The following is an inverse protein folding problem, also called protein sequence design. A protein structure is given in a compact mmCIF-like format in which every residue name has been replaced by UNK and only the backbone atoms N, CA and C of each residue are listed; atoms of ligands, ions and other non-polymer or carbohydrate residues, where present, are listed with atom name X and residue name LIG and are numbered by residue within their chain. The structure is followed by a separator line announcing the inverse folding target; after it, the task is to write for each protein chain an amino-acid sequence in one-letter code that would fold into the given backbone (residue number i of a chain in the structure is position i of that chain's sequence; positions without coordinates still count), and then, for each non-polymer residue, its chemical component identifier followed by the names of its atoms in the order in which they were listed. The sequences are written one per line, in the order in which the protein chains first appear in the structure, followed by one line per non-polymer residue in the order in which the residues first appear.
data_IF_182272759689
#
_entry.id   IF_182272759689
#
_cell.length_a   1.000
_cell.length_b   1.000
_cell.length_c   1.000
_cell.angle_alpha   90.00
_cell.angle_beta   90.00
_cell.angle_gamma   90.00
#
_symmetry.space_group_name_H-M   'P 1'
#
loop_
_entity.id
_entity.type
_entity.pdbx_description
1 polymer ?
#
# COMPACT_ATOMS: atom_id res chain seq x y z
N UNK A 1 -2.80 -7.21 -5.66
CA UNK A 1 -1.99 -8.15 -6.31
C UNK A 1 -2.37 -9.37 -5.66
N UNK A 2 -2.93 -10.12 -4.92
CA UNK A 2 -3.15 -11.29 -4.62
C UNK A 2 -4.02 -12.05 -5.94
N UNK A 3 -5.27 -11.64 -6.26
CA UNK A 3 -6.09 -12.19 -7.27
C UNK A 3 -5.12 -12.60 -8.50
N UNK A 4 -4.42 -11.33 -9.34
CA UNK A 4 -3.23 -11.54 -10.39
C UNK A 4 -2.46 -13.03 -9.54
N UNK A 5 -1.83 -12.56 -8.79
CA UNK A 5 -0.97 -13.83 -8.42
C UNK A 5 -1.68 -15.76 -8.57
N UNK A 6 -2.93 -15.12 -8.24
CA UNK A 6 -3.65 -16.76 -7.90
C UNK A 6 -4.42 -16.64 -9.67
N UNK A 7 -4.10 -16.33 -10.19
CA UNK A 7 -4.45 -16.35 -11.82
C UNK A 7 -5.96 -15.99 -11.58
N UNK A 8 -6.78 -15.05 -10.89
CA UNK A 8 -8.31 -15.16 -10.66
C UNK A 8 -8.74 -13.60 -10.99
N UNK A 9 -9.95 -13.28 -11.60
CA UNK A 9 -10.48 -11.92 -12.25
C UNK A 9 -10.96 -11.41 -10.89
N UNK A 10 -11.36 -9.95 -11.05
CA UNK A 10 -11.54 -9.16 -9.71
C UNK A 10 -12.76 -8.64 -10.49
N UNK A 11 -14.19 -8.87 -10.01
CA UNK A 11 -15.60 -8.52 -10.64
C UNK A 11 -14.87 -6.32 -10.64
N UNK A 12 -15.26 -6.06 -11.90
CA UNK A 12 -15.08 -4.33 -12.04
C UNK A 12 -15.74 -3.61 -10.61
N UNK A 13 -16.68 -4.14 -10.37
CA UNK A 13 -17.91 -3.42 -9.10
C UNK A 13 -16.65 -3.54 -7.80
N UNK A 14 -16.23 -4.69 -7.48
CA UNK A 14 -15.48 -4.78 -6.53
C UNK A 14 -14.51 -4.13 -6.47
N UNK A 15 -14.29 -4.33 -7.70
CA UNK A 15 -12.37 -3.50 -7.27
C UNK A 15 -12.74 -1.79 -7.28
N UNK A 16 -14.06 -1.26 -8.08
CA UNK A 16 -14.30 0.30 -7.59
C UNK A 16 -14.31 0.22 -6.54
N UNK A 17 -15.29 -0.13 -5.82
CA UNK A 17 -15.45 -0.53 -4.51
C UNK A 17 -14.00 -0.86 -3.36
N UNK A 18 -13.29 -1.28 -3.82
CA UNK A 18 -12.34 -1.11 -3.03
C UNK A 18 -11.02 -0.13 -2.97
N UNK A 19 -11.21 0.23 -3.86
CA UNK A 19 -10.74 1.21 -4.79
C UNK A 19 -10.98 3.11 -3.90
N UNK A 20 -12.52 2.85 -3.99
CA UNK A 20 -13.68 4.04 -3.13
C UNK A 20 -12.96 4.13 -1.90
N UNK A 21 -12.55 2.85 -0.99
CA UNK A 21 -12.10 2.26 0.57
C UNK A 21 -11.14 3.22 0.62
N UNK A 22 -10.47 2.79 -0.40
CA UNK A 22 -8.62 3.33 -0.50
C UNK A 22 -8.89 5.11 -0.19
N UNK A 23 -9.64 5.91 -1.00
CA UNK A 23 -9.45 6.82 -1.18
C UNK A 23 -10.09 7.60 -0.01
N UNK A 24 -11.16 6.85 0.59
CA UNK A 24 -12.10 7.43 1.94
C UNK A 24 -10.53 7.07 2.98
N UNK A 25 -9.81 5.93 2.91
CA UNK A 25 -8.84 5.96 3.69
C UNK A 25 -8.03 6.93 3.93
N UNK A 26 -7.18 7.45 2.34
CA UNK A 26 -6.07 8.16 2.50
C UNK A 26 -6.93 9.69 3.41
N UNK A 27 -7.88 10.23 2.63
CA UNK A 27 -8.93 11.34 3.06
C UNK A 27 -8.44 11.04 4.58
N UNK A 28 -9.23 9.99 5.44
CA UNK A 28 -8.88 10.03 6.90
C UNK A 28 -7.49 10.34 7.40
N UNK A 29 -5.92 9.47 6.39
CA UNK A 29 -5.02 9.81 7.05
C UNK A 29 -4.28 11.04 6.70
N UNK A 30 -4.93 11.91 5.88
CA UNK A 30 -4.33 13.34 5.31
C UNK A 30 -5.27 14.34 6.47
N UNK A 31 -6.67 14.08 6.41
CA UNK A 31 -7.00 15.36 7.11
C UNK A 31 -7.20 15.01 8.57
N UNK A 32 -7.06 14.23 9.44
CA UNK A 32 -7.16 13.50 11.06
C UNK A 32 -5.87 13.08 11.32
N UNK A 33 -4.76 12.68 10.13
CA UNK A 33 -3.19 12.21 11.53
C UNK A 33 -2.28 13.09 10.56
N UNK A 34 -2.23 13.07 9.44
CA UNK A 34 -1.30 14.20 9.11
C UNK A 34 -1.58 16.06 9.08
N UNK A 35 -2.70 16.22 8.58
CA UNK A 35 -2.86 17.57 8.63
C UNK A 35 -1.76 18.13 8.15
N UNK A 36 -1.23 19.49 9.18
CA UNK A 36 -0.67 20.23 8.70
C UNK A 36 0.97 20.22 9.04
N UNK A 37 0.92 18.70 9.95
CA UNK A 37 2.19 18.56 10.50
C UNK A 37 3.48 17.18 9.45
N UNK A 38 4.24 18.01 9.83
CA UNK A 38 5.71 16.76 9.28
C UNK A 38 5.59 15.75 9.00
N UNK A 39 4.91 15.02 9.95
CA UNK A 39 4.70 13.59 10.36
C UNK A 39 3.28 13.06 11.27
N UNK A 40 3.19 12.19 10.75
CA UNK A 40 1.54 11.63 11.36
C UNK A 40 1.43 12.40 12.76
N UNK A 41 1.91 11.90 14.09
CA UNK A 41 1.97 12.48 15.29
C UNK A 41 2.61 13.88 15.69
N UNK A 42 3.55 14.38 14.80
CA UNK A 42 4.03 15.77 14.76
C UNK A 42 5.50 15.70 14.50
N UNK A 43 6.47 16.54 14.63
CA UNK A 43 7.63 17.00 14.23
C UNK A 43 8.49 16.10 13.85
N UNK A 44 8.25 14.85 13.98
CA UNK A 44 9.60 14.24 13.96
C UNK A 44 8.87 12.55 13.66
N UNK A 45 9.91 11.46 12.78
CA UNK A 45 9.40 10.15 12.27
C UNK A 45 8.63 9.38 13.79
N UNK A 46 8.14 9.00 13.33
CA UNK A 46 7.58 7.79 14.43
C UNK A 46 7.39 6.84 14.23
N UNK A 47 7.34 5.83 15.05
CA UNK A 47 6.10 4.06 14.52
C UNK A 47 4.78 4.79 13.52
N UNK A 48 4.05 5.74 13.81
CA UNK A 48 2.82 5.68 13.10
C UNK A 48 3.33 5.71 11.79
N UNK A 49 4.31 6.52 11.79
CA UNK A 49 4.88 6.56 9.82
C UNK A 49 5.09 5.41 8.97
N UNK A 50 6.26 4.60 10.58
CA UNK A 50 6.88 3.08 9.68
C UNK A 50 5.81 2.61 9.66
N UNK A 51 4.75 2.67 10.41
CA UNK A 51 3.75 1.38 9.96
C UNK A 51 2.47 1.94 8.63
N UNK A 52 2.35 3.08 8.86
CA UNK A 52 1.41 3.86 7.44
C UNK A 52 2.19 3.66 6.17
N UNK A 53 3.46 3.73 6.36
CA UNK A 53 4.71 3.84 4.91
C UNK A 53 4.28 2.80 4.35
N UNK A 54 4.74 1.39 4.93
CA UNK A 54 4.56 -0.15 4.92
C UNK A 54 3.32 -0.56 4.13
N UNK A 55 1.91 0.24 4.82
CA UNK A 55 0.65 -0.25 4.41
C UNK A 55 0.61 0.56 3.09
N UNK A 56 0.58 2.07 2.74
CA UNK A 56 0.34 2.60 1.26
C UNK A 56 1.28 2.35 0.30
N UNK A 57 2.64 0.93 0.66
CA UNK A 57 2.98 0.58 -0.19
C UNK A 57 2.61 -0.75 -1.07
N UNK A 58 2.06 -1.25 0.03
CA UNK A 58 1.05 -1.93 -0.82
C UNK A 58 0.00 -1.77 -2.25
N UNK A 59 -0.87 -0.57 -2.03
CA UNK A 59 -1.53 -0.49 -3.51
C UNK A 59 -0.50 0.20 -4.66
N UNK A 60 0.54 0.85 -3.65
CA UNK A 60 1.33 1.55 -4.84
C UNK A 60 2.49 0.27 -5.31
N UNK A 61 2.54 -0.65 -5.12
CA UNK A 61 2.85 -1.67 -5.54
C UNK A 61 1.87 -2.58 -6.13
N UNK A 62 0.31 -2.12 -6.16
CA UNK A 62 -0.36 -2.75 -6.72
C UNK A 62 -0.62 -2.05 -8.07
N UNK A 63 -0.14 -0.78 -8.46
CA UNK A 63 -0.01 0.23 -8.97
C UNK A 63 -1.11 1.29 -8.95
N UNK A 64 -1.73 1.24 -7.71
CA UNK A 64 -2.73 2.60 -7.47
C UNK A 64 -1.75 4.16 -7.59
N UNK A 65 -2.57 4.80 -7.98
CA UNK A 65 -1.36 6.27 -7.68
C UNK A 65 -2.13 7.19 -6.62
N UNK A 66 -1.51 5.98 -5.30
CA UNK A 66 -1.59 6.85 -4.15
C UNK A 66 -1.67 8.37 -3.65
N UNK A 67 0.00 8.76 -4.09
CA UNK A 67 0.34 9.96 -3.73
C UNK A 67 -0.24 11.09 -4.62
N UNK A 68 -0.73 10.50 -6.03
CA UNK A 68 -0.94 11.70 -7.46
C UNK A 68 -2.48 11.93 -6.50
N UNK A 69 -2.55 13.65 -6.87
CA UNK A 69 -3.54 14.78 -6.58
C UNK A 69 -3.51 14.42 -5.31
N UNK A 70 -2.65 14.26 -4.21
CA UNK A 70 -2.23 14.46 -2.74
C UNK A 70 -1.11 14.89 -2.30
N UNK A 71 -0.56 16.18 -2.99
CA UNK A 71 0.35 16.52 -2.38
C UNK A 71 1.04 16.80 -0.74
N UNK A 72 0.04 17.06 0.62
CA UNK A 72 0.37 16.66 1.36
C UNK A 72 0.73 14.90 2.19
N UNK A 73 0.13 14.14 1.23
CA UNK A 73 0.45 13.29 1.60
C UNK A 73 1.56 12.45 0.93
N UNK A 74 2.17 13.27 -0.46
CA UNK A 74 3.09 13.04 -1.53
C UNK A 74 4.79 13.66 -0.35
N UNK A 75 4.10 14.97 -0.27
CA UNK A 75 5.61 15.58 0.81
C UNK A 75 5.86 14.54 2.45
N UNK A 76 4.52 14.26 2.70
CA UNK A 76 5.15 13.04 3.67
C UNK A 76 6.09 12.00 3.45
N UNK A 77 5.28 11.30 2.17
CA UNK A 77 6.18 10.06 1.98
C UNK A 77 7.72 10.82 1.63
N UNK A 78 8.14 11.38 0.81
CA UNK A 78 9.09 12.02 0.45
C UNK A 78 9.82 12.33 2.26
N UNK A 79 9.25 12.79 2.80
CA UNK A 79 9.82 13.09 4.58
C UNK A 79 10.28 11.80 5.52
N UNK A 80 9.28 10.85 5.07
CA UNK A 80 9.50 9.36 5.78
C UNK A 80 10.84 7.97 4.76
N UNK A 81 10.93 8.97 3.64
CA UNK A 81 11.67 7.78 3.20
C UNK A 81 13.02 8.29 2.94
N UNK A 82 13.45 10.29 3.66
CA UNK A 82 14.38 10.72 3.51
C UNK A 82 14.87 10.35 4.98
N UNK A 83 13.76 10.06 6.40
CA UNK A 83 13.89 9.68 7.70
C UNK A 83 14.47 8.31 8.17
N UNK A 84 14.02 7.26 6.67
CA UNK A 84 14.57 5.74 7.00
C UNK A 84 15.82 5.74 6.41
N UNK A 85 16.01 6.56 5.40
CA UNK A 85 16.52 6.24 4.63
C UNK A 85 16.57 5.67 3.27
N UNK A 86 16.94 6.21 2.08
CA UNK A 86 16.61 5.69 0.73
C UNK A 86 17.04 4.36 0.02
N UNK A 87 17.91 3.94 0.57
CA UNK A 87 19.07 3.03 0.27
C UNK A 87 17.89 1.88 0.96
N UNK A 88 17.76 2.02 2.35
CA UNK A 88 17.09 0.89 3.94
C UNK A 88 15.35 1.35 2.95
N UNK A 89 15.13 2.27 1.97
CA UNK A 89 13.32 2.09 2.12
C UNK A 89 13.35 1.41 1.02
N UNK A 90 14.34 1.86 -0.39
CA UNK A 90 14.50 0.88 -1.22
C UNK A 90 14.73 -0.80 -1.16
N UNK A 91 15.38 -0.99 -0.56
CA UNK A 91 15.69 -2.79 -0.52
C UNK A 91 14.30 -3.15 0.62
N UNK A 92 13.23 -3.01 1.76
CA UNK A 92 12.62 -3.07 2.29
C UNK A 92 11.37 -3.48 1.04
N UNK A 93 10.85 -2.24 0.46
CA UNK A 93 10.07 -2.13 -0.20
C UNK A 93 10.42 -2.88 -2.40
N UNK A 94 11.64 -3.44 -2.54
CA UNK A 94 11.82 -4.00 -3.65
C UNK A 94 11.11 -5.04 -3.90
N UNK A 95 10.32 -6.15 -2.92
CA UNK A 95 9.78 -7.17 -2.97
C UNK A 95 8.02 -7.06 -3.70
N UNK A 96 7.35 -5.69 -2.84
CA UNK A 96 6.55 -5.43 -3.18
C UNK A 96 6.33 -4.52 -4.23
N UNK A 97 7.36 -3.93 -4.99
CA UNK A 97 7.03 -2.97 -5.84
C UNK A 97 7.05 -4.14 -7.09
N UNK A 98 7.86 -5.13 -7.17
CA UNK A 98 7.93 -6.14 -8.31
C UNK A 98 6.48 -7.27 -8.19
N UNK A 99 5.98 -7.09 -7.31
CA UNK A 99 4.81 -7.71 -7.00
C UNK A 99 3.60 -7.89 -8.66
N UNK A 100 3.62 -6.99 -9.18
CA UNK A 100 3.12 -7.07 -10.61
C UNK A 100 3.82 -7.99 -11.54
N UNK A 101 5.31 -7.80 -11.32
CA UNK A 101 5.42 -8.86 -12.69
C UNK A 101 5.62 -10.24 -11.78
N UNK A 102 5.57 -10.50 -10.59
CA UNK A 102 5.25 -11.67 -10.38
C UNK A 102 4.72 -13.03 -11.27
N UNK A 103 5.40 -14.03 -11.57
CA UNK A 103 4.61 -15.08 -12.48
C UNK A 103 3.60 -15.76 -11.56
N UNK A 104 2.01 -15.99 -12.60
CA UNK A 104 1.51 -16.38 -12.05
C UNK A 104 1.76 -17.61 -10.36
N UNK A 105 0.80 -18.30 -9.40
CA UNK A 105 0.90 -19.27 -9.30
C UNK A 105 1.02 -20.59 -9.64
N UNK A 106 0.93 -21.98 -9.37
CA UNK A 106 1.17 -22.64 -10.29
C UNK A 106 -0.27 -23.35 -9.12
N UNK A 107 -0.93 -24.40 -10.00
CA UNK A 107 -2.01 -25.12 -9.50
C UNK A 107 -2.08 -25.46 -7.77
N UNK A 108 -0.87 -26.19 -7.46
CA UNK A 108 -0.42 -26.43 -5.86
C UNK A 108 -0.58 -25.57 -5.04
N UNK A 109 0.18 -24.34 -5.32
CA UNK A 109 0.24 -22.97 -4.55
C UNK A 109 -0.92 -22.19 -4.56
N UNK A 110 -1.41 -22.47 -5.87
CA UNK A 110 -2.80 -21.48 -5.73
C UNK A 110 -4.04 -22.33 -4.87
N UNK A 111 -4.31 -23.50 -4.74
CA UNK A 111 -5.04 -24.28 -3.52
C UNK A 111 -4.72 -24.43 -2.42
N UNK A 112 -3.19 -24.26 -2.24
CA UNK A 112 -2.48 -23.84 -0.84
C UNK A 112 -3.12 -22.74 -0.30
N UNK A 113 -3.08 -21.71 -1.31
CA UNK A 113 -2.93 -20.49 -0.54
C UNK A 113 -4.33 -19.79 -0.53
N UNK A 114 -4.59 -19.82 -1.36
CA UNK A 114 -6.74 -19.53 -1.63
C UNK A 114 -7.42 -19.79 -0.20
N UNK A 115 -7.31 -20.17 0.28
CA UNK A 115 -8.22 -19.99 1.79
C UNK A 115 -7.51 -19.47 3.09
N UNK A 116 -5.95 -19.34 2.34
CA UNK A 116 -5.42 -17.79 3.40
C UNK A 116 -5.72 -16.64 3.02
N UNK A 117 -5.28 -16.79 1.69
CA UNK A 117 -5.83 -15.24 0.97
C UNK A 117 -7.17 -14.77 1.41
N UNK A 118 -8.34 -15.51 1.37
CA UNK A 118 -9.67 -15.13 1.20
C UNK A 118 -9.52 -14.86 3.02
N UNK A 119 -9.50 -14.89 3.87
CA UNK A 119 -9.28 -15.17 5.22
C UNK A 119 -8.58 -13.92 5.95
N UNK A 120 -7.33 -13.50 5.29
CA UNK A 120 -6.81 -12.64 5.12
C UNK A 120 -7.32 -11.24 4.60
N UNK A 121 -8.41 -11.28 3.63
CA UNK A 121 -8.86 -9.77 2.85
C UNK A 121 -10.21 -9.87 3.60
N UNK A 122 -10.90 -10.67 4.14
CA UNK A 122 -12.35 -10.49 4.82
C UNK A 122 -12.27 -9.51 5.98
#
# INVERSE_FOLDING_TARGET
MFPVFLGEQVPSETLAATLAELDVNLQVLEDKFLQDKAFLIGSHISLADLVAITELMHPVGGGCPVFEGRPKLAAWYHRVEAAVGKDLFREAHEVILKAKDSPPANLIMKQKLMPRVLAMIQ
#
